data_IF_857585474243
#
_entry.id   IF_857585474243
#
_cell.length_a   1.000
_cell.length_b   1.000
_cell.length_c   1.000
_cell.angle_alpha   90.00
_cell.angle_beta   90.00
_cell.angle_gamma   90.00
#
_symmetry.space_group_name_H-M   'P 1'
#
loop_
_entity.id
_entity.type
_entity.pdbx_description
1 polymer ?
#
# COMPACT_ATOMS: atom_id res chain seq x y z
N UNK A 1 -24.92 -1.27 -20.67
CA UNK A 1 -23.89 -1.96 -19.34
C UNK A 1 -25.11 -3.15 -19.19
N UNK A 2 -26.46 -2.77 -18.34
CA UNK A 2 -27.17 -4.05 -18.14
C UNK A 2 -27.72 -5.31 -19.46
N UNK A 3 -27.76 -4.73 -20.52
CA UNK A 3 -28.08 -5.67 -21.64
C UNK A 3 -26.89 -6.77 -21.65
N UNK A 4 -25.68 -6.38 -21.40
CA UNK A 4 -24.16 -7.51 -21.35
C UNK A 4 -23.89 -8.29 -20.52
N UNK A 5 -24.92 -7.83 -19.32
CA UNK A 5 -24.99 -8.72 -18.35
C UNK A 5 -26.04 -9.65 -18.32
N UNK A 6 -27.16 -9.09 -18.71
CA UNK A 6 -27.97 -10.24 -18.86
C UNK A 6 -28.04 -11.33 -19.59
N UNK A 7 -27.52 -10.95 -21.00
CA UNK A 7 -26.44 -11.77 -22.32
C UNK A 7 -25.46 -12.60 -21.24
N UNK A 8 -24.87 -12.17 -20.31
CA UNK A 8 -23.52 -13.00 -19.88
C UNK A 8 -24.07 -14.00 -18.80
N UNK A 9 -25.66 -13.43 -18.39
CA UNK A 9 -25.95 -14.40 -17.18
C UNK A 9 -27.14 -15.59 -17.83
N UNK A 10 -27.67 -15.58 -19.14
CA UNK A 10 -28.17 -16.23 -20.20
C UNK A 10 -26.64 -16.99 -20.67
N UNK A 11 -25.96 -17.10 -20.66
CA UNK A 11 -24.53 -17.63 -20.82
C UNK A 11 -24.13 -18.70 -19.94
N UNK A 12 -24.07 -18.14 -18.59
CA UNK A 12 -23.87 -18.74 -17.69
C UNK A 12 -24.98 -19.79 -17.49
N UNK A 13 -26.45 -19.58 -17.70
CA UNK A 13 -27.23 -20.45 -17.69
C UNK A 13 -27.30 -21.71 -18.56
N UNK A 14 -26.63 -21.47 -19.80
CA UNK A 14 -26.54 -22.30 -20.89
C UNK A 14 -25.82 -23.21 -20.75
N UNK A 15 -24.09 -22.66 -20.85
CA UNK A 15 -22.89 -23.39 -19.90
C UNK A 15 -22.70 -23.94 -19.28
N UNK A 16 -23.76 -23.58 -17.87
CA UNK A 16 -23.10 -23.84 -16.64
C UNK A 16 -22.04 -23.76 -16.12
N UNK A 17 -21.79 -22.77 -16.63
CA UNK A 17 -19.84 -22.12 -16.11
C UNK A 17 -19.97 -20.32 -16.12
N UNK A 18 -19.14 -20.51 -15.52
CA UNK A 18 -19.43 -18.38 -15.19
C UNK A 18 -17.77 -17.89 -15.67
N UNK A 19 -17.18 -19.32 -16.51
CA UNK A 19 -15.85 -18.95 -17.04
C UNK A 19 -16.42 -19.50 -18.59
N UNK A 20 -16.12 -18.78 -19.58
CA UNK A 20 -16.42 -19.12 -20.66
C UNK A 20 -15.08 -18.48 -21.84
N UNK A 21 -14.32 -19.78 -22.34
CA UNK A 21 -13.39 -19.64 -23.32
C UNK A 21 -13.90 -18.74 -24.39
N UNK A 22 -12.62 -17.93 -25.08
CA UNK A 22 -13.29 -17.15 -26.02
C UNK A 22 -11.92 -17.12 -27.08
N UNK A 23 -11.23 -18.07 -27.02
CA UNK A 23 -9.69 -18.23 -28.13
C UNK A 23 -10.33 -18.51 -29.00
N UNK A 24 -10.85 -18.98 -29.93
CA UNK A 24 -10.78 -18.77 -31.20
C UNK A 24 -11.66 -17.51 -31.74
N UNK A 25 -12.47 -16.87 -31.04
CA UNK A 25 -13.09 -15.40 -31.32
C UNK A 25 -11.89 -14.42 -31.29
N UNK A 26 -10.81 -14.80 -29.76
CA UNK A 26 -9.60 -13.54 -29.93
C UNK A 26 -8.80 -14.02 -31.24
N UNK A 27 -8.71 -15.29 -31.20
CA UNK A 27 -7.67 -15.03 -33.01
C UNK A 27 -8.54 -15.18 -33.69
N UNK A 28 -9.66 -14.60 -34.07
CA UNK A 28 -10.49 -14.30 -35.21
C UNK A 28 -10.07 -12.45 -35.50
N UNK A 29 -10.06 -11.94 -33.81
CA UNK A 29 -9.99 -10.76 -33.72
C UNK A 29 -8.95 -10.36 -33.82
N UNK A 30 -7.54 -10.94 -34.24
CA UNK A 30 -6.19 -10.81 -34.17
C UNK A 30 -6.11 -10.06 -32.87
N UNK A 31 -6.77 -10.46 -31.69
CA UNK A 31 -5.80 -9.80 -30.09
C UNK A 31 -4.71 -10.37 -29.69
N UNK A 32 -3.58 -9.60 -29.43
CA UNK A 32 -2.27 -10.31 -28.75
C UNK A 32 -3.12 -10.08 -26.96
N UNK A 33 -1.59 -11.01 -25.82
CA UNK A 33 -1.83 -10.87 -24.34
C UNK A 33 -1.93 -9.36 -23.98
N UNK A 34 -1.34 -8.90 -24.68
CA UNK A 34 -1.01 -7.25 -24.36
C UNK A 34 -2.57 -6.53 -24.21
N UNK A 35 -3.03 -6.87 -25.58
CA UNK A 35 -4.48 -6.04 -26.03
C UNK A 35 -5.84 -6.89 -24.77
N UNK A 36 -5.02 -7.68 -24.10
CA UNK A 36 -6.25 -8.28 -23.22
C UNK A 36 -5.92 -7.72 -21.82
N UNK A 37 -4.96 -7.02 -21.24
CA UNK A 37 -4.70 -6.74 -20.42
C UNK A 37 -5.70 -5.28 -19.92
N UNK A 38 -6.48 -5.95 -18.98
CA UNK A 38 -7.67 -5.02 -18.21
C UNK A 38 -6.67 -3.69 -17.64
N UNK A 39 -7.05 -2.69 -17.75
CA UNK A 39 -6.16 -1.56 -17.22
C UNK A 39 -6.64 -1.39 -16.25
N UNK A 40 -5.67 -1.51 -14.99
CA UNK A 40 -6.37 -1.33 -13.55
C UNK A 40 -6.82 0.01 -13.23
N UNK A 41 -8.16 0.56 -12.83
CA UNK A 41 -8.87 1.42 -12.97
C UNK A 41 -8.06 2.59 -12.16
N UNK A 42 -7.76 3.59 -12.30
CA UNK A 42 -6.72 4.65 -11.59
C UNK A 42 -6.98 5.26 -10.42
N UNK A 43 -8.78 4.72 -10.09
CA UNK A 43 -9.46 4.94 -8.42
C UNK A 43 -8.64 3.90 -7.75
N UNK A 44 -8.47 2.55 -8.28
CA UNK A 44 -7.35 1.42 -7.47
C UNK A 44 -6.22 1.98 -6.87
N UNK A 45 -5.72 2.79 -7.82
CA UNK A 45 -4.19 3.43 -7.48
C UNK A 45 -4.79 4.22 -6.38
N UNK A 46 -5.73 4.93 -6.44
CA UNK A 46 -5.54 6.24 -5.72
C UNK A 46 -5.51 5.78 -4.15
N UNK A 47 -6.30 5.16 -3.87
CA UNK A 47 -6.90 4.60 -2.47
C UNK A 47 -5.65 3.47 -1.79
N UNK A 48 -4.92 2.91 -2.70
CA UNK A 48 -3.55 1.47 -2.66
C UNK A 48 -3.06 1.98 -1.46
N UNK A 49 -2.91 3.05 -1.48
CA UNK A 49 -1.57 3.63 -0.34
C UNK A 49 -2.37 4.07 1.32
N UNK A 50 -3.41 4.47 0.76
CA UNK A 50 -4.43 4.21 2.03
C UNK A 50 -4.89 2.98 2.42
N UNK A 51 -5.04 2.20 1.73
CA UNK A 51 -5.65 0.79 2.05
C UNK A 51 -4.15 -0.19 2.31
N UNK A 52 -2.89 0.04 1.98
CA UNK A 52 -1.66 -0.12 2.57
C UNK A 52 -1.61 -0.09 3.70
N UNK A 53 -1.68 1.29 4.25
CA UNK A 53 -1.32 1.98 5.57
C UNK A 53 -2.75 1.15 6.72
N UNK A 54 -4.03 1.09 6.45
CA UNK A 54 -4.96 0.27 7.02
C UNK A 54 -4.61 -1.52 6.93
N UNK A 55 -3.82 -1.91 6.04
CA UNK A 55 -3.67 -3.10 5.98
C UNK A 55 -2.80 -3.61 6.87
N UNK A 56 -1.31 -2.60 6.75
CA UNK A 56 -0.52 -2.48 7.55
C UNK A 56 -0.51 -1.72 8.70
N UNK A 57 -1.26 -1.59 9.34
CA UNK A 57 -1.89 -0.92 10.73
C UNK A 57 -2.63 -2.16 11.21
N UNK A 58 -3.55 -2.76 10.72
CA UNK A 58 -4.24 -4.12 10.77
C UNK A 58 -3.27 -5.10 11.27
N UNK A 59 -2.48 -5.35 10.11
CA UNK A 59 -1.17 -6.13 10.46
C UNK A 59 -0.37 -6.30 11.20
N UNK A 60 0.30 -5.25 11.48
CA UNK A 60 0.82 -4.92 12.86
C UNK A 60 0.31 -5.13 13.90
N UNK A 61 -1.06 -4.64 15.00
CA UNK A 61 -1.89 -4.72 15.51
C UNK A 61 -1.94 -5.62 15.47
N UNK A 62 -2.41 -7.19 14.69
CA UNK A 62 -2.17 -7.75 15.31
C UNK A 62 -1.29 -9.24 15.58
N UNK A 63 -0.18 -8.63 14.73
CA UNK A 63 1.22 -8.93 15.33
C UNK A 63 1.71 -8.65 16.54
N UNK A 64 1.18 -7.31 17.24
CA UNK A 64 2.00 -7.11 18.40
C UNK A 64 1.07 -7.80 19.54
N UNK A 65 -0.36 -7.93 19.23
CA UNK A 65 -1.82 -9.04 19.79
C UNK A 65 -0.71 -10.61 20.06
N UNK A 66 -0.42 -10.51 18.91
CA UNK A 66 0.54 -12.26 18.97
C UNK A 66 1.81 -12.08 19.69
N UNK A 67 2.56 -11.23 19.74
CA UNK A 67 3.87 -10.81 20.50
C UNK A 67 3.43 -10.62 21.90
N UNK A 68 2.30 -10.04 22.21
CA UNK A 68 2.56 -9.64 23.72
C UNK A 68 1.47 -11.34 24.20
N UNK A 69 1.03 -12.37 23.49
CA UNK A 69 1.05 -13.44 23.54
C UNK A 69 1.72 -14.53 24.12
N UNK A 70 3.06 -14.22 23.23
CA UNK A 70 4.34 -14.77 23.33
C UNK A 70 5.92 -14.19 24.02
N UNK A 71 5.13 -14.54 24.94
CA UNK A 71 6.38 -14.25 26.37
C UNK A 71 7.29 -15.31 26.36
N UNK A 72 7.21 -16.05 25.42
CA UNK A 72 7.81 -17.39 25.72
C UNK A 72 8.46 -17.74 24.48
N UNK A 73 8.71 -16.99 23.16
CA UNK A 73 9.74 -17.49 22.22
C UNK A 73 11.07 -17.59 22.67
N UNK A 74 10.87 -18.72 22.50
CA UNK A 74 12.65 -18.88 22.23
C UNK A 74 13.63 -18.57 20.94
N UNK A 75 14.33 -17.26 21.47
CA UNK A 75 15.26 -16.81 20.77
C UNK A 75 15.96 -17.97 19.94
N UNK A 76 16.07 -18.16 18.97
CA UNK A 76 17.08 -19.34 18.12
C UNK A 76 18.00 -19.10 18.28
N UNK A 77 18.80 -20.09 19.07
CA UNK A 77 20.41 -19.88 19.70
C UNK A 77 20.56 -19.85 18.22
N UNK A 78 21.85 -18.84 18.06
CA UNK A 78 22.29 -18.67 17.08
C UNK A 78 23.69 -19.77 16.54
N UNK A 79 23.77 -20.71 16.02
CA UNK A 79 24.95 -21.51 16.21
C UNK A 79 26.18 -21.23 15.73
N UNK A 80 27.15 -22.00 16.90
CA UNK A 80 28.29 -21.42 16.87
C UNK A 80 29.01 -20.85 15.53
N UNK A 81 28.91 -21.75 14.48
CA UNK A 81 29.18 -21.89 12.77
C UNK A 81 28.75 -20.42 12.42
N UNK A 82 27.50 -19.99 12.61
CA UNK A 82 26.98 -18.67 11.94
C UNK A 82 27.32 -17.89 12.37
N UNK A 83 27.71 -17.52 13.86
CA UNK A 83 28.24 -16.56 14.64
C UNK A 83 29.84 -16.72 14.50
N UNK A 84 30.48 -17.46 14.13
CA UNK A 84 32.02 -17.54 13.70
C UNK A 84 31.85 -16.75 12.17
N UNK A 85 30.89 -17.28 11.43
CA UNK A 85 31.04 -16.83 9.98
C UNK A 85 30.39 -15.14 10.03
N UNK A 86 29.35 -15.09 11.17
CA UNK A 86 29.05 -13.11 11.11
C UNK A 86 30.49 -12.52 11.89
N UNK A 87 30.64 -13.12 12.50
CA UNK A 87 31.95 -12.78 13.08
C UNK A 87 33.03 -12.08 11.76
N UNK A 88 33.30 -13.40 11.33
CA UNK A 88 34.45 -13.16 9.87
C UNK A 88 33.94 -12.41 8.98
N UNK A 89 33.04 -12.17 8.66
CA UNK A 89 32.51 -11.30 7.36
C UNK A 89 32.73 -9.81 7.96
N UNK A 90 32.05 -9.27 9.52
CA UNK A 90 32.20 -8.37 9.59
C UNK A 90 33.26 -7.71 10.17
N UNK A 91 34.52 -8.58 10.50
CA UNK A 91 35.91 -8.62 10.11
C UNK A 91 36.50 -8.15 9.11
N UNK A 92 36.18 -9.02 8.05
CA UNK A 92 36.87 -8.73 6.47
C UNK A 92 36.34 -7.02 6.02
N UNK A 93 34.88 -6.90 6.34
CA UNK A 93 34.27 -5.56 5.72
C UNK A 93 34.93 -4.54 6.75
N UNK A 94 35.12 -4.92 8.08
CA UNK A 94 35.85 -3.45 9.10
C UNK A 94 37.55 -3.40 8.57
N UNK A 95 38.21 -4.32 8.01
CA UNK A 95 39.57 -4.27 7.69
C UNK A 95 39.36 -3.91 6.22
N UNK A 96 38.68 -4.29 4.97
CA UNK A 96 38.50 -3.89 3.76
C UNK A 96 37.99 -1.76 3.98
N UNK A 97 37.14 -1.71 4.80
CA UNK A 97 37.05 -0.05 5.57
C UNK A 97 38.48 0.31 5.75
N UNK A 98 38.91 -0.09 6.34
CA UNK A 98 40.44 0.73 6.81
C UNK A 98 41.07 0.69 5.87
N UNK A 99 41.57 -0.57 5.00
CA UNK A 99 42.59 -0.45 3.75
C UNK A 99 42.19 0.62 2.73
N UNK A 100 40.94 0.95 2.52
CA UNK A 100 40.56 1.77 1.70
C UNK A 100 40.38 2.97 1.92
N UNK A 101 40.38 3.23 3.56
CA UNK A 101 40.80 4.28 4.20
C UNK A 101 42.51 4.77 3.90
N UNK A 102 43.05 3.97 4.31
CA UNK A 102 44.62 4.23 4.05
C UNK A 102 44.86 4.47 2.68
N UNK A 103 44.31 3.56 1.92
CA UNK A 103 44.81 3.67 0.31
C UNK A 103 44.26 5.05 0.02
N UNK A 104 43.02 5.73 0.17
CA UNK A 104 42.44 7.02 -0.27
C UNK A 104 43.80 8.03 0.17
N UNK A 105 44.14 8.02 1.33
CA UNK A 105 45.13 8.89 2.45
C UNK A 105 46.03 8.71 1.92
N UNK A 106 46.97 7.53 1.13
CA UNK A 106 48.32 7.57 0.42
C UNK A 106 47.75 8.19 -0.98
N UNK A 107 46.89 8.33 -1.22
CA UNK A 107 47.10 8.67 -2.86
C UNK A 107 46.22 9.93 -3.00
N UNK A 108 45.79 10.91 -1.88
CA UNK A 108 45.76 11.80 -1.31
C UNK A 108 47.25 12.95 -1.06
N UNK A 109 48.42 12.02 -0.20
CA UNK A 109 49.07 12.51 -0.01
C UNK A 109 50.49 12.03 -1.21
N UNK A 110 49.96 11.35 -2.09
CA UNK A 110 51.12 11.34 -3.38
C UNK A 110 50.84 12.79 -4.04
N UNK A 111 49.12 12.85 -4.02
CA UNK A 111 48.69 14.26 -5.07
C UNK A 111 49.20 15.28 -4.26
N UNK A 112 49.05 15.33 -3.10
CA UNK A 112 49.84 16.49 -2.07
C UNK A 112 51.36 16.99 -2.59
N UNK A 113 51.89 15.81 -2.43
CA UNK A 113 53.26 15.43 -1.81
C UNK A 113 53.83 16.20 -4.21
N UNK A 114 52.99 15.85 -4.62
CA UNK A 114 53.50 16.32 -6.12
C UNK A 114 52.69 17.63 -6.28
N UNK A 115 51.84 18.37 -5.55
CA UNK A 115 51.51 19.80 -5.45
C UNK A 115 52.91 20.43 -4.59
N UNK A 116 53.53 20.01 -3.82
CA UNK A 116 54.40 20.69 -3.12
C UNK A 116 55.73 20.48 -3.10
N UNK A 117 56.15 19.26 -4.61
CA UNK A 117 57.06 19.56 -5.15
C UNK A 117 56.71 19.93 -6.93
N UNK A 118 55.46 20.83 -6.52
CA UNK A 118 55.09 21.68 -7.84
C UNK A 118 56.10 22.69 -8.06
N UNK A 119 56.55 22.77 -9.04
CA UNK A 119 57.24 24.48 -8.89
C UNK A 119 56.47 25.05 -9.96
N UNK A 120 56.27 26.44 -10.32
CA UNK A 120 55.55 26.87 -11.00
C UNK A 120 56.83 27.31 -12.02
N UNK A 121 56.64 26.45 -13.21
CA UNK A 121 57.35 27.00 -14.17
C UNK A 121 56.97 27.81 -14.82
N UNK A 122 58.32 28.57 -14.89
CA UNK A 122 58.00 29.95 -15.66
C UNK A 122 57.45 29.86 -17.00
N UNK A 123 56.07 29.03 -17.12
CA UNK A 123 55.55 29.08 -18.83
C UNK A 123 55.77 30.35 -19.07
N UNK A 124 56.03 30.51 -20.62
CA UNK A 124 55.29 31.68 -21.13
C UNK A 124 54.22 31.69 -21.67
N UNK A 125 53.16 32.95 -21.72
CA UNK A 125 52.23 32.74 -22.04
C UNK A 125 50.97 32.16 -23.17
N UNK A 126 52.23 31.86 -24.25
CA UNK A 126 52.11 30.95 -24.79
C UNK A 126 52.07 29.60 -24.42
N UNK A 127 52.63 29.17 -24.04
CA UNK A 127 53.46 27.92 -23.23
C UNK A 127 52.04 27.36 -22.63
N UNK A 128 51.43 28.57 -21.41
CA UNK A 128 50.54 28.54 -20.80
C UNK A 128 48.94 28.14 -21.43
N UNK A 129 48.89 29.06 -22.58
CA UNK A 129 47.39 29.14 -23.20
C UNK A 129 47.83 27.39 -24.01
N UNK A 130 49.05 26.91 -24.66
CA UNK A 130 48.38 26.01 -24.96
C UNK A 130 47.89 24.83 -24.13
N UNK A 131 48.85 24.69 -22.97
CA UNK A 131 48.61 23.78 -22.22
C UNK A 131 47.00 23.71 -21.71
N UNK A 132 46.59 25.09 -21.00
CA UNK A 132 45.13 24.78 -21.23
C UNK A 132 44.45 24.28 -22.16
N UNK A 133 44.56 24.91 -23.21
CA UNK A 133 43.78 24.26 -25.17
C UNK A 133 44.15 23.19 -24.96
N UNK A 134 45.36 22.48 -24.50
CA UNK A 134 45.28 21.09 -24.60
C UNK A 134 44.40 20.27 -23.62
N UNK A 135 44.27 20.66 -22.26
CA UNK A 135 43.23 19.97 -21.37
C UNK A 135 41.67 20.30 -21.72
N UNK A 136 41.79 21.22 -22.34
CA UNK A 136 40.29 22.19 -23.16
C UNK A 136 39.84 20.91 -24.15
N UNK A 137 40.32 20.63 -24.89
CA UNK A 137 40.35 20.16 -26.17
C UNK A 137 40.00 18.61 -25.73
N UNK A 138 40.95 18.04 -24.60
CA UNK A 138 41.16 16.83 -24.01
C UNK A 138 39.47 16.49 -23.70
N UNK A 139 39.14 17.48 -22.62
CA UNK A 139 37.90 17.61 -21.84
C UNK A 139 36.51 17.30 -22.93
N UNK A 140 36.65 18.26 -24.24
CA UNK A 140 35.28 18.60 -24.88
C UNK A 140 35.68 17.09 -25.58
N UNK A 141 36.83 16.43 -26.32
CA UNK A 141 37.07 15.22 -26.77
C UNK A 141 36.50 14.29 -25.86
N UNK A 142 36.39 13.97 -24.84
CA UNK A 142 36.52 12.84 -24.05
C UNK A 142 34.76 13.06 -23.80
N UNK A 143 33.79 14.10 -23.74
CA UNK A 143 32.11 14.21 -23.24
C UNK A 143 31.88 13.93 -24.57
N UNK A 144 32.50 14.15 -26.47
CA UNK A 144 32.21 14.01 -27.73
C UNK A 144 32.16 12.41 -27.52
N UNK A 145 33.25 11.87 -26.91
CA UNK A 145 33.87 10.17 -27.37
C UNK A 145 32.17 9.44 -26.37
N UNK A 146 32.32 9.84 -25.04
CA UNK A 146 31.45 9.27 -24.43
C UNK A 146 29.97 9.08 -24.78
N UNK A 147 29.79 10.31 -25.12
CA UNK A 147 27.89 10.54 -25.60
C UNK A 147 28.04 9.26 -26.75
N UNK A 148 28.90 9.68 -28.32
CA UNK A 148 28.96 8.63 -29.32
C UNK A 148 29.21 7.04 -28.11
N UNK A 149 29.67 6.78 -27.60
CA UNK A 149 29.69 5.62 -27.13
C UNK A 149 28.30 5.03 -26.42
N UNK A 150 27.49 5.98 -25.50
CA UNK A 150 26.48 5.89 -25.14
C UNK A 150 25.54 6.06 -26.29
N UNK A 151 25.16 6.76 -27.13
CA UNK A 151 24.38 6.84 -28.59
C UNK A 151 24.54 5.11 -28.98
N UNK A 152 25.66 4.89 -28.96
CA UNK A 152 26.42 3.81 -29.92
C UNK A 152 25.41 2.46 -28.79
N UNK A 153 25.64 2.25 -27.23
CA UNK A 153 25.51 1.57 -26.82
C UNK A 153 24.11 1.61 -26.56
N UNK A 154 23.21 2.31 -26.73
CA UNK A 154 21.71 2.75 -27.10
C UNK A 154 21.25 1.83 -28.04
N UNK A 155 22.01 2.13 -29.09
CA UNK A 155 21.51 1.47 -30.72
C UNK A 155 21.88 -0.04 -30.82
N UNK A 156 22.82 -0.43 -29.79
CA UNK A 156 23.30 -2.14 -29.85
C UNK A 156 22.25 -2.44 -28.92
N UNK A 157 21.34 -2.25 -28.40
CA UNK A 157 20.85 -2.77 -27.20
C UNK A 157 21.28 -3.14 -26.50
N UNK A 158 22.81 -2.82 -25.69
CA UNK A 158 23.25 -3.11 -24.65
C UNK A 158 22.98 -1.88 -23.40
N UNK A 159 22.54 -0.76 -23.65
CA UNK A 159 21.60 -0.02 -22.78
C UNK A 159 20.41 0.65 -22.91
N UNK A 160 19.11 0.26 -22.21
CA UNK A 160 17.99 0.71 -22.78
C UNK A 160 17.84 2.25 -23.22
N UNK A 161 17.11 2.59 -23.88
CA UNK A 161 16.66 4.26 -24.73
C UNK A 161 15.52 4.87 -23.42
N UNK A 162 16.36 6.02 -23.44
CA UNK A 162 15.04 6.53 -22.13
C UNK A 162 14.03 6.71 -23.02
N UNK A 163 12.65 6.45 -22.40
CA UNK A 163 12.07 6.30 -23.10
C UNK A 163 11.51 8.27 -23.46
N UNK A 164 10.84 8.58 -24.67
CA UNK A 164 10.82 9.55 -25.01
C UNK A 164 9.90 10.28 -23.93
N UNK A 165 10.24 11.53 -23.73
CA UNK A 165 10.14 12.57 -23.01
C UNK A 165 8.01 13.13 -22.79
N UNK A 166 7.55 13.26 -22.03
CA UNK A 166 5.95 13.38 -22.43
C UNK A 166 5.77 14.22 -23.57
N UNK A 167 5.06 13.51 -24.49
CA UNK A 167 4.83 14.71 -25.09
C UNK A 167 3.59 15.92 -25.04
N UNK A 168 3.59 16.72 -25.52
CA UNK A 168 2.61 18.20 -25.54
C UNK A 168 1.52 17.78 -25.33
N UNK A 169 0.82 17.17 -25.32
CA UNK A 169 -0.30 16.24 -25.48
C UNK A 169 -0.24 15.45 -23.99
N UNK A 170 0.43 14.55 -23.69
CA UNK A 170 0.37 14.15 -22.33
C UNK A 170 0.91 15.06 -21.27
N UNK A 171 1.41 15.89 -21.48
CA UNK A 171 1.87 17.02 -20.09
C UNK A 171 0.40 18.14 -20.22
N UNK A 172 -0.15 18.39 -20.82
CA UNK A 172 -1.89 18.75 -21.15
C UNK A 172 -2.64 17.96 -19.96
N UNK A 173 -2.76 16.58 -20.38
CA UNK A 173 -3.70 15.24 -20.11
C UNK A 173 -3.39 15.58 -18.56
N UNK A 174 -2.32 15.74 -17.76
CA UNK A 174 -1.37 15.49 -16.60
C UNK A 174 -2.29 16.88 -16.18
N UNK A 175 -2.02 17.98 -16.33
CA UNK A 175 -2.42 18.87 -16.08
C UNK A 175 -3.82 18.79 -15.75
N UNK A 176 -4.69 18.56 -16.36
CA UNK A 176 -6.17 18.58 -16.61
C UNK A 176 -6.38 17.34 -15.22
N UNK A 177 -5.81 16.00 -15.26
CA UNK A 177 -5.37 15.35 -14.53
C UNK A 177 -5.19 15.83 -13.14
N UNK A 178 -4.73 16.65 -12.61
CA UNK A 178 -3.96 17.09 -11.42
C UNK A 178 -5.20 17.96 -11.21
N UNK A 179 -5.88 18.75 -11.83
CA UNK A 179 -7.00 19.53 -11.71
C UNK A 179 -8.15 18.48 -11.24
N UNK A 180 -8.61 17.50 -11.73
CA UNK A 180 -9.61 16.66 -11.92
C UNK A 180 -9.08 16.21 -10.11
N UNK A 181 -7.99 15.50 -9.97
CA UNK A 181 -7.70 15.01 -8.76
C UNK A 181 -8.07 15.94 -7.60
N UNK A 182 -7.97 16.86 -7.26
CA UNK A 182 -8.23 18.43 -7.00
C UNK A 182 -9.96 18.16 -6.21
N UNK A 183 -10.69 17.97 -7.51
CA UNK A 183 -12.28 18.77 -7.07
C UNK A 183 -12.40 16.76 -7.02
N UNK A 184 -12.08 15.33 -7.10
CA UNK A 184 -12.31 14.54 -6.71
C UNK A 184 -11.93 14.51 -5.24
N UNK A 185 -10.99 14.95 -4.75
CA UNK A 185 -10.52 14.83 -3.35
C UNK A 185 -11.91 15.73 -2.70
N UNK A 186 -12.30 16.97 -3.04
CA UNK A 186 -12.72 17.71 -2.33
C UNK A 186 -14.29 17.10 -2.67
N UNK A 187 -15.15 16.58 -3.52
CA UNK A 187 -16.20 15.56 -3.77
C UNK A 187 -16.40 14.69 -2.88
N UNK A 188 -14.97 13.84 -2.25
CA UNK A 188 -14.99 12.60 -1.40
C UNK A 188 -14.65 13.12 -0.07
N UNK A 189 -14.66 13.96 0.56
CA UNK A 189 -14.98 14.86 1.73
C UNK A 189 -16.03 15.50 2.10
N UNK A 190 -16.57 16.17 1.20
CA UNK A 190 -18.16 16.56 0.94
C UNK A 190 -19.20 15.44 1.38
N UNK A 191 -18.69 14.30 0.48
CA UNK A 191 -19.48 12.67 0.63
C UNK A 191 -19.44 12.29 2.14
N UNK A 192 -18.36 11.94 2.79
CA UNK A 192 -18.23 11.48 3.91
C UNK A 192 -18.76 12.27 5.04
N UNK A 193 -18.97 13.63 4.56
CA UNK A 193 -18.97 14.36 5.61
C UNK A 193 -21.01 14.56 5.59
N UNK A 194 -21.42 14.46 4.29
CA UNK A 194 -22.68 13.98 4.12
C UNK A 194 -23.03 12.83 4.81
N UNK A 195 -22.14 11.37 4.58
CA UNK A 195 -23.02 10.35 5.36
C UNK A 195 -22.89 10.41 6.96
N UNK A 196 -21.80 11.04 7.70
CA UNK A 196 -21.92 11.18 8.75
C UNK A 196 -23.56 12.30 9.37
N UNK A 197 -23.15 12.72 8.81
CA UNK A 197 -24.79 13.88 8.84
C UNK A 197 -25.84 13.38 8.49
N UNK A 198 -26.13 12.20 7.80
CA UNK A 198 -27.09 11.65 7.50
C UNK A 198 -27.76 10.56 8.62
N UNK A 199 -26.39 9.89 8.87
CA UNK A 199 -26.19 9.42 10.02
C UNK A 199 -26.71 9.38 11.40
N UNK A 200 -26.36 10.84 11.77
CA UNK A 200 -26.58 11.80 13.13
C UNK A 200 -27.87 11.88 12.56
N UNK A 201 -28.53 12.31 11.95
CA UNK A 201 -29.97 12.94 11.48
C UNK A 201 -30.90 11.65 11.63
N UNK A 202 -30.42 10.41 11.12
CA UNK A 202 -31.79 8.90 11.01
C UNK A 202 -31.32 9.23 12.54
N UNK A 203 -30.23 8.70 13.50
CA UNK A 203 -30.10 8.71 14.70
C UNK A 203 -30.54 9.57 15.95
N UNK A 204 -30.82 10.75 15.49
CA UNK A 204 -31.55 11.77 16.48
C UNK A 204 -32.87 11.80 15.82
N UNK A 205 -33.37 11.33 14.91
CA UNK A 205 -35.16 10.85 14.24
C UNK A 205 -35.53 9.81 14.59
N UNK A 206 -34.90 8.84 14.31
CA UNK A 206 -35.47 7.50 14.52
C UNK A 206 -34.95 6.64 15.95
N UNK A 207 -33.69 7.58 16.28
CA UNK A 207 -32.97 6.91 17.49
C UNK A 207 -34.13 7.23 19.04
N UNK A 208 -34.70 8.19 18.79
CA UNK A 208 -35.73 8.62 20.38
C UNK A 208 -36.72 7.51 19.68
N UNK A 209 -37.12 7.26 18.85
CA UNK A 209 -38.89 6.43 18.84
C UNK A 209 -38.36 4.94 18.83
N UNK A 210 -36.96 4.29 18.51
CA UNK A 210 -36.46 3.24 18.52
C UNK A 210 -36.37 3.04 20.06
N UNK A 211 -35.79 4.01 21.02
CA UNK A 211 -35.20 4.10 22.43
C UNK A 211 -36.09 3.89 23.51
N UNK A 212 -37.78 4.96 22.68
CA UNK A 212 -38.78 5.40 23.73
C UNK A 212 -39.77 3.14 23.51
N UNK A 213 -39.79 2.75 22.05
CA UNK A 213 -39.97 1.16 22.39
C UNK A 213 -39.07 0.28 22.50
N UNK A 214 -37.91 0.11 22.84
CA UNK A 214 -37.27 -0.50 23.80
C UNK A 214 -37.73 -0.36 24.61
N UNK A 215 -37.57 0.51 25.21
CA UNK A 215 -37.68 1.05 26.84
C UNK A 215 -39.10 0.59 27.40
N UNK A 216 -40.10 0.66 26.29
CA UNK A 216 -41.81 -0.26 26.33
C UNK A 216 -41.72 -1.45 26.17
N UNK A 217 -41.02 -2.43 25.42
CA UNK A 217 -40.98 -3.65 25.64
C UNK A 217 -40.36 -4.07 26.90
N UNK A 218 -39.19 -3.59 27.49
CA UNK A 218 -38.66 -4.05 28.33
C UNK A 218 -39.42 -3.47 29.78
N UNK A 219 -40.57 -2.66 29.67
CA UNK A 219 -41.16 -2.39 30.47
C UNK A 219 -42.71 -3.74 30.93
N UNK A 220 -43.31 -3.36 29.56
CA UNK A 220 -43.98 -4.87 29.40
C UNK A 220 -43.71 -5.76 29.29
N UNK A 221 -42.11 -6.65 29.19
CA UNK A 221 -41.57 -7.64 29.99
C UNK A 221 -41.63 -7.88 31.41
N UNK A 222 -41.43 -6.79 32.01
CA UNK A 222 -41.45 -6.66 33.60
C UNK A 222 -42.85 -6.82 34.28
N UNK A 223 -43.87 -6.33 33.20
CA UNK A 223 -45.20 -6.43 33.92
C UNK A 223 -45.84 -7.81 33.70
N UNK A 224 -45.52 -8.16 32.36
CA UNK A 224 -45.87 -10.01 32.08
C UNK A 224 -45.54 -10.85 33.02
N UNK A 225 -43.56 -10.51 33.44
CA UNK A 225 -43.59 -11.46 34.28
C UNK A 225 -44.05 -11.36 35.48
N UNK A 226 -44.17 -10.31 36.22
CA UNK A 226 -44.46 -10.20 37.71
C UNK A 226 -45.92 -10.58 37.81
N UNK A 227 -46.55 -10.17 36.56
CA UNK A 227 -48.03 -11.30 37.02
C UNK A 227 -48.45 -12.22 36.43
N UNK A 228 -47.54 -13.14 35.54
CA UNK A 228 -47.29 -14.44 35.93
C UNK A 228 -46.59 -15.61 37.35
N UNK A 229 -45.37 -14.66 37.85
CA UNK A 229 -44.51 -15.32 39.05
C UNK A 229 -45.13 -14.90 40.11
N UNK A 230 -45.80 -13.29 40.05
CA UNK A 230 -45.72 -13.11 41.89
C UNK A 230 -44.56 -12.13 42.14
N UNK A 231 -43.69 -12.11 41.28
CA UNK A 231 -42.58 -11.10 41.49
C UNK A 231 -41.65 -10.35 40.48
N UNK A 232 -41.19 -9.63 40.65
CA UNK A 232 -40.24 -8.83 39.32
C UNK A 232 -39.25 -9.54 38.79
N UNK A 233 -38.32 -9.49 38.02
CA UNK A 233 -37.66 -10.61 37.22
C UNK A 233 -36.16 -9.92 37.24
N UNK A 234 -35.03 -10.24 37.46
CA UNK A 234 -33.81 -9.96 38.00
C UNK A 234 -33.29 -9.59 36.34
N UNK A 235 -32.82 -8.53 35.81
CA UNK A 235 -32.01 -8.19 34.94
C UNK A 235 -30.91 -9.28 34.61
N UNK A 236 -30.75 -9.63 32.84
CA UNK A 236 -29.90 -10.36 32.90
C UNK A 236 -28.06 -9.93 33.08
N UNK A 237 -27.36 -10.70 33.19
CA UNK A 237 -26.17 -10.45 33.25
C UNK A 237 -25.56 -10.51 32.47
N UNK A 238 -24.05 -9.24 31.99
CA UNK A 238 -23.02 -8.82 30.93
C UNK A 238 -22.75 -9.84 30.14
N UNK A 239 -22.44 -11.36 30.95
CA UNK A 239 -22.00 -12.56 30.46
C UNK A 239 -22.65 -13.69 29.76
N UNK A 240 -24.33 -12.95 29.88
CA UNK A 240 -25.25 -13.68 29.11
C UNK A 240 -25.84 -12.99 28.17
N UNK A 241 -25.67 -11.78 27.67
CA UNK A 241 -25.84 -10.66 26.49
C UNK A 241 -26.82 -9.82 27.27
N UNK A 242 -26.69 -9.66 28.51
CA UNK A 242 -27.65 -8.27 28.96
C UNK A 242 -29.06 -7.83 28.60
N UNK A 243 -29.39 -7.31 28.09
CA UNK A 243 -30.71 -6.62 27.43
C UNK A 243 -31.03 -7.20 26.60
N UNK A 244 -29.97 -7.48 25.54
CA UNK A 244 -29.88 -7.84 24.22
C UNK A 244 -31.09 -9.31 24.30
N UNK A 245 -30.78 -10.01 25.01
CA UNK A 245 -31.36 -11.65 25.36
C UNK A 245 -33.39 -11.00 25.59
N UNK A 246 -33.45 -10.01 25.66
CA UNK A 246 -35.07 -9.96 25.73
C UNK A 246 -35.53 -9.49 24.79
N UNK A 247 -34.71 -9.01 23.58
CA UNK A 247 -35.40 -8.72 22.45
C UNK A 247 -35.06 -9.94 20.99
N UNK A 248 -35.15 -10.88 21.61
CA UNK A 248 -34.63 -12.06 20.63
C UNK A 248 -36.16 -12.56 20.93
N UNK A 249 -36.59 -12.70 19.28
CA UNK A 249 -38.12 -13.66 19.35
C UNK A 249 -37.96 -14.77 19.55
N UNK A 250 -38.77 -14.83 20.75
CA UNK A 250 -38.57 -16.61 21.28
C UNK A 250 -40.12 -16.90 20.71
N UNK A 251 -40.65 -18.36 20.61
CA UNK A 251 -41.49 -18.93 20.47
C UNK A 251 -42.24 -18.95 21.93
N UNK A 252 -44.02 -18.90 22.07
CA UNK A 252 -44.00 -19.12 23.02
C UNK A 252 -44.38 -20.17 23.75
N UNK A 253 -44.16 -21.13 23.40
CA UNK A 253 -43.40 -22.46 23.93
C UNK A 253 -42.33 -22.41 24.83
N UNK A 254 -41.13 -21.82 23.99
CA UNK A 254 -39.74 -21.17 24.51
C UNK A 254 -40.08 -20.39 26.19
N UNK A 255 -40.79 -19.66 25.89
CA UNK A 255 -41.32 -18.75 27.30
C UNK A 255 -41.63 -19.17 28.25
N UNK A 256 -43.00 -20.43 28.13
CA UNK A 256 -43.73 -21.08 29.19
C UNK A 256 -42.93 -22.09 29.58
N UNK A 257 -41.76 -22.71 29.09
CA UNK A 257 -40.51 -23.29 29.32
C UNK A 257 -39.69 -22.71 30.48
N UNK A 258 -39.09 -21.66 29.99
CA UNK A 258 -38.54 -20.87 30.99
C UNK A 258 -38.88 -20.13 32.38
N UNK A 259 -40.53 -19.95 32.17
CA UNK A 259 -41.38 -19.58 33.77
C UNK A 259 -41.72 -20.33 34.35
N UNK A 260 -41.80 -22.02 33.79
CA UNK A 260 -41.83 -22.93 34.56
C UNK A 260 -40.64 -23.67 34.99
N UNK A 261 -39.16 -23.39 34.60
CA UNK A 261 -37.99 -23.88 35.07
C UNK A 261 -37.52 -22.96 36.13
N UNK A 262 -38.25 -21.71 36.63
CA UNK A 262 -37.50 -20.75 37.76
C UNK A 262 -39.00 -20.87 38.64
#
# INVERSE_FOLDING_TARGET
MGRLLELKAQMVELDLSEFHYFDELLLDLKMTPKDLEVPLPRCFLRNWTEQQRLKHTIVSNILEKQRANQTTSSVPVLNLEEAVRLLQASERARQGRIRARFMTELVQSERDGRRHTWRPTHLSLDQAAIQIQKVWRGHVQRRIANRERTEEMIFLGMIPAEPPGPSPAQLQAQQVSAGLRLIQDQNEEEYRRAQLSVKQSVLRVEGTDMKETLQDQIRQWFLEYRDATGRFPDLPDEEDGGSAALFAQKTPEQVSAELSAR
#
